data_IF_298247973539
#
_entry.id   IF_298247973539
#
_cell.length_a   1.000
_cell.length_b   1.000
_cell.length_c   1.000
_cell.angle_alpha   90.00
_cell.angle_beta   90.00
_cell.angle_gamma   90.00
#
_symmetry.space_group_name_H-M   'P 1'
#
loop_
_entity.id
_entity.type
_entity.pdbx_description
1 polymer ?
#
# COMPACT_ATOMS: atom_id res chain seq x y z
N UNK A 1 -13.95 52.20 5.74
CA UNK A 1 -13.68 50.89 5.43
C UNK A 1 -14.64 50.00 6.43
N UNK A 2 -14.84 48.86 5.77
CA UNK A 2 -15.68 48.01 6.15
C UNK A 2 -14.81 46.53 6.32
N UNK A 3 -14.50 46.39 7.57
CA UNK A 3 -13.54 45.29 7.88
C UNK A 3 -14.50 43.81 7.73
N UNK A 4 -13.70 42.74 6.42
CA UNK A 4 -14.22 41.60 6.15
C UNK A 4 -14.63 40.68 6.80
N UNK A 5 -16.11 39.68 6.28
CA UNK A 5 -16.44 39.01 8.11
C UNK A 5 -15.72 37.77 7.91
N UNK A 6 -15.92 37.01 9.18
CA UNK A 6 -14.74 36.36 9.41
C UNK A 6 -15.31 34.80 8.53
N UNK A 7 -15.91 34.73 7.65
CA UNK A 7 -16.58 33.57 6.71
C UNK A 7 -15.86 33.04 5.74
N UNK A 8 -14.90 33.82 5.11
CA UNK A 8 -14.74 33.73 3.84
C UNK A 8 -13.04 33.49 3.06
N UNK A 9 -12.33 32.96 4.33
CA UNK A 9 -10.95 32.16 3.75
C UNK A 9 -10.49 30.95 4.47
N UNK A 10 -11.12 29.68 4.94
CA UNK A 10 -10.94 28.49 5.22
C UNK A 10 -11.85 27.38 4.30
N UNK A 11 -12.31 28.09 3.35
CA UNK A 11 -13.76 26.76 2.21
C UNK A 11 -13.08 26.84 1.26
N UNK A 12 -11.95 26.84 0.50
CA UNK A 12 -11.27 26.84 -0.54
C UNK A 12 -9.85 25.92 -0.19
N UNK A 13 -10.21 24.71 0.81
CA UNK A 13 -9.74 23.30 0.45
C UNK A 13 -11.11 22.48 0.50
N UNK A 14 -11.67 22.39 -0.74
CA UNK A 14 -12.03 21.85 -1.48
C UNK A 14 -12.31 20.37 -0.34
N UNK A 15 -12.99 19.74 0.50
CA UNK A 15 -13.08 18.81 1.08
C UNK A 15 -13.60 17.39 0.37
N UNK A 16 -13.06 17.27 -1.37
CA UNK A 16 -13.26 16.87 -1.72
C UNK A 16 -12.69 15.52 -2.64
N UNK A 17 -11.34 15.66 -1.94
CA UNK A 17 -10.25 15.03 -1.84
C UNK A 17 -10.17 13.88 -0.64
N UNK A 18 -11.03 13.70 0.11
CA UNK A 18 -11.14 13.15 1.48
C UNK A 18 -12.12 11.53 1.05
N UNK A 19 -12.05 11.41 -0.22
CA UNK A 19 -12.22 9.65 -0.43
C UNK A 19 -11.03 9.42 0.03
N UNK A 20 -10.81 8.78 1.36
CA UNK A 20 -9.83 8.08 1.55
C UNK A 20 -9.80 6.20 1.17
N UNK A 21 -9.74 6.42 0.15
CA UNK A 21 -9.93 5.03 -0.84
C UNK A 21 -8.40 4.38 -0.43
N UNK A 22 -8.34 3.80 1.18
CA UNK A 22 -7.18 3.26 1.27
C UNK A 22 -6.99 1.89 0.34
N UNK A 23 -5.74 1.89 0.16
CA UNK A 23 -5.33 0.11 -0.55
C UNK A 23 -4.78 -0.43 0.66
N UNK A 24 -4.80 -1.87 0.31
CA UNK A 24 -3.83 -2.81 1.08
C UNK A 24 -3.47 -3.77 0.13
N UNK A 25 -2.25 -3.98 0.41
CA UNK A 25 -1.88 -5.14 -0.11
C UNK A 25 -1.91 -6.55 0.22
N UNK A 26 -1.96 -6.43 1.64
CA UNK A 26 -2.81 -7.59 2.40
C UNK A 26 -1.91 -8.99 2.50
N UNK A 27 -0.66 -8.72 3.00
CA UNK A 27 0.50 -9.52 3.32
C UNK A 27 0.46 -9.55 5.23
N UNK A 28 0.95 -10.25 5.33
CA UNK A 28 1.70 -10.57 7.02
C UNK A 28 2.92 -10.69 6.54
N UNK A 29 3.60 -9.39 7.29
CA UNK A 29 5.08 -9.00 7.53
C UNK A 29 5.68 -8.98 8.48
N UNK A 30 6.85 -9.48 8.28
CA UNK A 30 8.12 -8.93 9.55
C UNK A 30 9.39 -8.09 8.99
N UNK A 31 9.93 -7.44 9.61
CA UNK A 31 11.05 -6.67 9.15
C UNK A 31 12.53 -7.95 9.42
N UNK A 32 13.16 -7.38 8.21
CA UNK A 32 14.48 -8.46 8.32
C UNK A 32 16.22 -7.56 8.06
N UNK A 33 17.05 -7.83 7.78
CA UNK A 33 18.11 -7.08 7.90
C UNK A 33 18.57 -7.07 6.29
N UNK A 34 17.57 -7.91 5.49
CA UNK A 34 17.22 -7.52 4.12
C UNK A 34 16.10 -7.27 2.85
N UNK A 35 15.46 -6.54 4.05
CA UNK A 35 13.95 -5.62 3.66
C UNK A 35 12.93 -6.76 4.24
N UNK A 36 11.98 -6.96 3.58
CA UNK A 36 10.93 -7.22 4.44
C UNK A 36 10.32 -8.73 4.03
N UNK A 37 10.11 -9.23 5.23
CA UNK A 37 9.89 -10.93 5.09
C UNK A 37 8.52 -11.01 4.95
N UNK A 38 7.88 -12.00 3.90
CA UNK A 38 6.22 -12.18 3.74
C UNK A 38 6.43 -13.46 4.53
N UNK A 39 5.30 -13.73 5.32
CA UNK A 39 5.19 -14.70 6.53
C UNK A 39 3.91 -15.27 6.17
N UNK A 40 3.20 -15.08 5.17
CA UNK A 40 1.68 -15.03 4.61
C UNK A 40 0.88 -14.00 3.86
N UNK A 41 -0.36 -14.66 3.19
CA UNK A 41 -0.49 -13.34 1.85
C UNK A 41 -2.44 -13.59 2.64
N UNK A 42 -3.05 -12.64 2.72
CA UNK A 42 -4.68 -12.75 3.02
C UNK A 42 -5.39 -13.26 1.94
N UNK A 43 -6.52 -13.81 1.96
CA UNK A 43 -7.35 -14.10 0.95
C UNK A 43 -7.82 -13.18 -0.15
N UNK A 44 -8.01 -13.61 -0.88
CA UNK A 44 -8.51 -12.51 -2.11
C UNK A 44 -8.01 -11.30 -1.56
N UNK A 45 -6.56 -11.06 -1.33
CA UNK A 45 -5.71 -9.88 -1.51
C UNK A 45 -5.29 -9.91 -2.78
N UNK A 46 -4.91 -7.82 -3.13
CA UNK A 46 -3.88 -7.84 -4.65
C UNK A 46 -2.58 -8.79 -4.37
N UNK A 47 -1.66 -9.08 -2.94
CA UNK A 47 -0.77 -9.91 -2.93
C UNK A 47 -0.93 -10.90 -3.59
N UNK A 48 -1.95 -12.11 -2.70
CA UNK A 48 -2.29 -13.04 -3.36
C UNK A 48 -2.37 -13.38 -4.68
N UNK A 49 -3.42 -12.30 -5.11
CA UNK A 49 -3.28 -12.61 -6.76
C UNK A 49 -2.74 -12.11 -7.85
N UNK A 50 -1.52 -12.18 -7.44
CA UNK A 50 -0.54 -11.50 -7.65
C UNK A 50 0.87 -12.28 -7.90
N UNK A 51 0.60 -13.00 -7.05
CA UNK A 51 1.44 -14.69 -6.76
C UNK A 51 2.59 -14.24 -5.60
N UNK A 52 2.12 -13.44 -4.83
CA UNK A 52 2.87 -13.57 -3.97
C UNK A 52 2.54 -14.49 -2.97
N UNK A 53 4.33 -15.06 -1.78
CA UNK A 53 4.47 -16.02 -1.46
C UNK A 53 4.88 -16.11 -0.09
N UNK A 54 4.67 -17.09 1.36
CA UNK A 54 5.24 -17.24 2.32
C UNK A 54 6.83 -17.52 2.04
N UNK A 55 7.83 -16.30 2.42
CA UNK A 55 9.07 -16.01 2.37
C UNK A 55 9.62 -15.55 1.41
N UNK A 56 8.88 -14.74 0.36
CA UNK A 56 9.22 -13.90 0.15
C UNK A 56 9.80 -12.57 0.47
N UNK A 57 10.82 -11.93 0.33
CA UNK A 57 11.19 -10.37 0.62
C UNK A 57 11.13 -9.48 -0.31
N UNK A 58 10.31 -8.86 0.22
CA UNK A 58 10.19 -7.96 -0.58
C UNK A 58 11.48 -6.70 -0.78
N UNK A 59 11.75 -6.41 -1.83
CA UNK A 59 13.18 -5.13 -1.48
C UNK A 59 13.12 -3.98 -2.37
N UNK A 60 11.87 -3.94 -3.24
CA UNK A 60 11.55 -2.58 -3.85
C UNK A 60 9.66 -3.12 -4.29
N UNK A 61 9.10 -1.48 -4.56
CA UNK A 61 7.83 -1.20 -5.16
C UNK A 61 7.68 0.05 -5.65
N UNK A 62 7.53 -0.28 -7.23
CA UNK A 62 7.44 0.06 -8.20
C UNK A 62 9.33 1.23 -8.47
N UNK A 63 10.30 0.87 -8.23
CA UNK A 63 11.58 0.92 -8.06
C UNK A 63 12.06 1.41 -7.01
N UNK A 64 10.71 1.86 -5.69
CA UNK A 64 11.30 2.60 -4.72
C UNK A 64 11.57 0.98 -3.72
N UNK A 65 12.76 1.99 -3.03
CA UNK A 65 13.63 0.56 -1.93
C UNK A 65 13.22 0.76 -1.04
N UNK A 66 12.49 -0.80 -0.66
CA UNK A 66 12.07 -0.70 0.69
C UNK A 66 12.80 -1.89 1.66
N UNK A 67 13.40 -0.83 2.51
CA UNK A 67 14.06 -1.89 4.00
C UNK A 67 13.16 -2.31 4.82
N UNK A 68 12.05 -1.68 5.27
CA UNK A 68 11.30 -1.78 6.82
C UNK A 68 9.74 -1.85 5.72
N UNK A 69 9.25 -2.19 6.99
CA UNK A 69 7.48 -2.46 6.70
C UNK A 69 7.59 -1.42 7.04
N UNK A 70 7.39 -0.08 8.10
CA UNK A 70 7.32 1.41 7.12
C UNK A 70 6.59 1.88 5.81
N UNK A 71 8.06 1.66 5.57
CA UNK A 71 8.32 2.16 4.01
C UNK A 71 7.51 1.50 3.34
N UNK A 72 6.93 0.03 3.37
CA UNK A 72 6.21 -0.51 2.09
C UNK A 72 4.37 -0.01 2.95
N UNK A 73 4.44 0.45 3.97
CA UNK A 73 2.78 0.55 4.65
C UNK A 73 2.99 2.40 3.67
N UNK A 74 3.64 2.75 3.75
CA UNK A 74 4.20 4.31 3.13
C UNK A 74 3.81 4.09 1.71
N UNK A 75 4.67 3.96 1.11
CA UNK A 75 4.05 3.84 -0.55
C UNK A 75 2.65 2.74 -1.11
N UNK A 76 2.45 2.03 -0.17
CA UNK A 76 1.22 1.06 -0.39
C UNK A 76 0.17 2.16 -0.39
N UNK A 77 0.26 3.27 1.25
CA UNK A 77 -0.65 3.71 1.12
C UNK A 77 -0.89 5.63 0.29
N UNK A 78 -0.05 5.49 -0.36
CA UNK A 78 -0.02 6.89 -1.44
C UNK A 78 -0.81 5.93 -2.95
N UNK A 79 -1.01 4.61 -3.10
CA UNK A 79 -1.30 4.13 -4.41
C UNK A 79 -2.94 4.25 -4.06
N UNK A 80 -3.79 4.52 -5.65
CA UNK A 80 -4.74 4.53 -5.31
C UNK A 80 -5.69 3.35 -5.33
N UNK A 81 -6.98 2.80 -5.68
CA UNK A 81 -7.74 1.74 -6.25
C UNK A 81 -7.55 1.62 -7.87
N UNK A 82 -7.45 0.48 -8.22
CA UNK A 82 -7.03 0.63 -9.85
C UNK A 82 -5.70 0.74 -10.13
N UNK A 83 -5.20 0.96 -9.59
CA UNK A 83 -3.54 1.58 -9.68
C UNK A 83 -3.09 0.51 -9.72
N UNK A 84 -1.72 0.15 -10.73
CA UNK A 84 -0.83 -0.65 -11.21
C UNK A 84 0.37 0.02 -10.19
N UNK A 85 1.25 -1.89 -9.89
CA UNK A 85 2.25 -1.19 -9.48
C UNK A 85 3.56 -2.59 -9.79
N UNK A 86 4.76 -2.42 -9.52
CA UNK A 86 5.52 -3.64 -9.92
C UNK A 86 6.33 -4.11 -8.36
N UNK A 87 5.96 -4.93 -7.70
CA UNK A 87 6.34 -5.31 -6.44
C UNK A 87 7.81 -5.98 -6.84
N UNK A 88 8.72 -6.11 -6.33
CA UNK A 88 10.42 -6.63 -6.50
C UNK A 88 9.96 -7.67 -5.53
N UNK A 89 10.92 -9.27 -5.48
CA UNK A 89 10.81 -9.30 -4.27
C UNK A 89 11.95 -10.82 -4.70
N UNK A 90 12.69 -10.86 -3.39
CA UNK A 90 13.02 -12.20 -3.81
C UNK A 90 12.80 -13.60 -2.66
N UNK A 91 12.91 -14.48 -4.14
CA UNK A 91 12.33 -15.78 -3.45
C UNK A 91 13.27 -16.61 -3.91
N UNK A 92 13.85 -17.66 -2.91
CA UNK A 92 14.86 -18.30 -2.61
C UNK A 92 16.19 -18.03 -3.17
N UNK A 93 16.06 -16.20 -2.93
CA UNK A 93 17.41 -15.48 -3.31
C UNK A 93 17.91 -15.48 -4.66
N UNK A 94 16.39 -15.56 -5.51
CA UNK A 94 16.08 -15.06 -6.94
C UNK A 94 15.03 -13.98 -7.09
N UNK A 95 15.98 -12.66 -7.99
CA UNK A 95 14.75 -11.61 -8.02
C UNK A 95 13.92 -11.87 -8.84
N UNK A 96 12.23 -11.79 -8.30
CA UNK A 96 11.04 -12.03 -8.86
C UNK A 96 10.10 -10.73 -9.14
N UNK A 97 9.54 -10.44 -9.72
CA UNK A 97 8.81 -9.38 -10.13
C UNK A 97 7.02 -9.40 -10.79
N UNK A 98 6.24 -8.88 -9.57
CA UNK A 98 4.55 -9.65 -10.00
C UNK A 98 4.04 -7.78 -10.19
N UNK A 99 3.33 -8.10 -11.00
CA UNK A 99 2.17 -6.61 -11.12
C UNK A 99 1.24 -7.06 -10.24
N UNK A 100 0.97 -5.68 -9.41
CA UNK A 100 0.28 -5.48 -8.88
C UNK A 100 -0.98 -4.85 -9.11
N UNK A 101 -2.39 -5.00 -8.95
CA UNK A 101 -3.47 -4.46 -9.23
C UNK A 101 -3.82 -3.68 -7.73
N UNK A 102 -4.21 -2.56 -7.24
CA UNK A 102 -4.66 -2.29 -5.83
C UNK A 102 -5.70 -2.17 -5.83
N UNK A 103 -6.52 -2.78 -4.92
CA UNK A 103 -7.89 -3.03 -5.01
C UNK A 103 -8.19 -2.27 -3.54
N UNK A 104 -9.37 -1.46 -3.61
CA UNK A 104 -10.08 -0.64 -2.54
C UNK A 104 -9.91 -1.46 -1.50
N UNK A 105 -10.04 -0.76 -0.09
CA UNK A 105 -10.42 -1.67 0.71
C UNK A 105 -11.58 -1.71 0.94
N UNK A 106 -11.96 -2.89 0.60
CA UNK A 106 -13.46 -3.26 0.75
C UNK A 106 -13.78 -3.53 2.17
N UNK A 107 -13.89 -2.83 3.18
CA UNK A 107 -13.74 -3.35 4.55
C UNK A 107 -13.49 -5.17 4.73
N UNK A 108 -11.98 -5.41 5.14
CA UNK A 108 -11.35 -6.32 5.55
C UNK A 108 -12.70 -6.02 7.50
N UNK A 109 -13.89 -6.30 6.99
CA UNK A 109 -14.40 -6.51 8.39
C UNK A 109 -13.93 -8.08 8.57
N UNK A 110 -13.20 -8.14 9.47
CA UNK A 110 -12.34 -9.85 10.27
C UNK A 110 -14.16 -10.16 10.82
N UNK A 111 -14.10 -11.29 10.23
CA UNK A 111 -15.04 -11.99 10.83
C UNK A 111 -14.83 -12.17 12.41
N UNK A 112 -15.91 -11.90 13.35
CA UNK A 112 -15.24 -12.11 14.30
C UNK A 112 -14.85 -13.86 14.92
#
# INVERSE_FOLDING_TARGET
EIPLQPGDFAWIISYEDLSDQKVYLGVIIRDTEHGVKVLGTMKNSTAQKAGVQKNDIITALDGEPIATKLDLTYVVGLKRPREKGVLEVLRDGKPLRFELIFQAARNLRTSP
#
